data_IF_516057567003
#
_entry.id   IF_516057567003
#
_cell.length_a   1.000
_cell.length_b   1.000
_cell.length_c   1.000
_cell.angle_alpha   90.00
_cell.angle_beta   90.00
_cell.angle_gamma   90.00
#
_symmetry.space_group_name_H-M   'P 1'
#
loop_
_entity.id
_entity.type
_entity.pdbx_description
1 polymer ?
#
# COMPACT_ATOMS: atom_id res chain seq x y z
N UNK A 1 25.42 -31.54 8.49
CA UNK A 1 23.99 -31.03 8.65
C UNK A 1 23.30 -29.93 8.18
N UNK A 2 22.68 -30.45 6.83
CA UNK A 2 21.93 -29.52 5.93
C UNK A 2 21.14 -28.29 6.68
N UNK A 3 21.51 -26.80 6.08
CA UNK A 3 20.68 -26.10 6.54
C UNK A 3 20.18 -26.00 5.61
N UNK A 4 18.48 -26.74 6.12
CA UNK A 4 17.38 -26.00 4.85
C UNK A 4 17.06 -24.86 4.94
N UNK A 5 17.46 -24.21 3.77
CA UNK A 5 16.83 -22.81 3.35
C UNK A 5 15.33 -22.81 3.29
N UNK A 6 14.96 -22.43 4.07
CA UNK A 6 13.54 -22.36 3.69
C UNK A 6 13.37 -20.82 3.09
N UNK A 7 12.66 -21.18 1.59
CA UNK A 7 12.51 -20.21 0.39
C UNK A 7 12.26 -18.92 0.96
N UNK A 8 13.54 -18.08 0.97
CA UNK A 8 12.95 -16.33 1.13
C UNK A 8 11.98 -16.50 0.13
N UNK A 9 10.15 -16.03 0.32
CA UNK A 9 9.50 -15.12 0.05
C UNK A 9 9.53 -14.10 -0.19
N UNK A 10 10.70 -13.36 0.07
CA UNK A 10 10.97 -11.88 -0.19
C UNK A 10 11.45 -11.06 -1.59
N UNK A 11 11.62 -12.38 -2.69
CA UNK A 11 12.24 -11.76 -4.10
C UNK A 11 11.71 -12.78 -5.15
N UNK A 12 10.68 -13.13 -5.21
CA UNK A 12 10.42 -14.26 -6.51
C UNK A 12 9.03 -14.30 -6.51
N UNK A 13 8.47 -12.99 -7.36
CA UNK A 13 6.96 -12.39 -7.98
C UNK A 13 7.48 -12.00 -9.55
N UNK A 14 7.36 -12.31 -9.95
CA UNK A 14 7.48 -11.11 -12.00
C UNK A 14 7.60 -9.78 -11.34
N UNK A 15 8.82 -9.41 -12.38
CA UNK A 15 8.53 -7.76 -12.58
C UNK A 15 7.77 -7.52 -12.87
N UNK A 16 6.37 -7.06 -12.16
CA UNK A 16 5.03 -7.07 -12.54
C UNK A 16 5.14 -5.14 -12.88
N UNK A 17 5.32 -4.90 -14.27
CA UNK A 17 5.29 -3.70 -14.81
C UNK A 17 3.42 -2.94 -14.27
N UNK A 18 3.39 -3.41 -13.47
CA UNK A 18 2.11 -3.08 -12.31
C UNK A 18 2.64 -2.07 -11.40
N UNK A 19 1.65 -1.08 -11.96
CA UNK A 19 2.26 0.13 -10.68
C UNK A 19 1.14 0.27 -9.98
N UNK A 20 2.29 -0.08 -8.77
CA UNK A 20 1.83 0.10 -7.22
C UNK A 20 0.76 0.90 -7.27
N UNK A 21 -0.43 0.73 -6.75
CA UNK A 21 -1.29 1.83 -6.48
C UNK A 21 -0.92 3.11 -5.29
N UNK A 22 -1.22 4.19 -5.82
CA UNK A 22 -1.16 5.67 -5.41
C UNK A 22 -2.09 5.83 -4.22
N UNK A 23 -1.85 6.14 -3.17
CA UNK A 23 -3.02 6.45 -2.00
C UNK A 23 -2.80 7.42 -1.67
N UNK A 24 -3.71 8.78 -1.76
CA UNK A 24 -3.45 9.88 -1.49
C UNK A 24 -3.77 10.07 0.03
N UNK A 25 -2.91 10.43 0.97
CA UNK A 25 -3.23 10.10 2.17
C UNK A 25 -3.25 11.98 2.68
N UNK A 26 -3.90 12.59 1.77
CA UNK A 26 -3.84 14.15 2.01
C UNK A 26 -4.97 14.61 3.16
N UNK A 27 -6.27 13.79 2.73
CA UNK A 27 -7.46 14.15 3.89
C UNK A 27 -7.18 13.41 5.32
N UNK A 28 -6.02 12.78 5.72
CA UNK A 28 -5.74 12.84 6.83
C UNK A 28 -4.62 14.02 7.56
N UNK A 29 -3.96 14.84 6.57
CA UNK A 29 -3.23 15.64 7.19
C UNK A 29 -4.25 17.36 6.69
N UNK A 30 -5.16 17.13 6.16
CA UNK A 30 -5.86 18.41 5.52
C UNK A 30 -7.39 18.23 6.91
N UNK A 31 -7.21 19.39 7.95
CA UNK A 31 -8.44 19.52 8.87
C UNK A 31 -9.45 19.90 8.06
N UNK A 32 -9.50 20.72 7.01
CA UNK A 32 -10.85 20.88 6.17
C UNK A 32 -11.62 19.49 5.85
N UNK A 33 -10.89 18.38 5.47
CA UNK A 33 -11.45 16.72 5.07
C UNK A 33 -12.43 16.59 5.70
N UNK A 34 -13.23 16.31 5.21
CA UNK A 34 -14.83 15.42 5.78
C UNK A 34 -14.32 14.01 6.21
N UNK A 35 -14.96 13.75 7.32
CA UNK A 35 -14.98 12.38 7.35
C UNK A 35 -15.37 10.92 6.53
N UNK A 36 -16.11 11.52 5.20
CA UNK A 36 -16.24 10.86 4.15
C UNK A 36 -15.00 10.83 3.25
N UNK A 37 -13.84 11.76 3.12
CA UNK A 37 -12.72 11.49 2.60
C UNK A 37 -11.67 10.89 3.09
N UNK A 38 -11.72 10.92 4.48
CA UNK A 38 -11.21 9.94 5.15
C UNK A 38 -11.52 8.74 5.07
N UNK A 39 -12.81 8.81 5.09
CA UNK A 39 -13.30 7.18 5.01
C UNK A 39 -12.59 6.60 3.34
N UNK A 40 -12.93 7.32 2.42
CA UNK A 40 -12.50 7.11 0.95
C UNK A 40 -10.92 6.74 0.91
N UNK A 41 -9.71 7.38 1.88
CA UNK A 41 -8.53 7.16 2.18
C UNK A 41 -8.18 5.72 2.61
N UNK A 42 -8.88 5.79 3.36
CA UNK A 42 -9.20 4.12 3.97
C UNK A 42 -9.57 3.30 3.43
N UNK A 43 -10.33 2.87 3.11
CA UNK A 43 -10.60 2.15 2.36
C UNK A 43 -10.18 1.71 0.98
N UNK A 44 -9.06 3.01 0.38
CA UNK A 44 -8.61 2.45 -0.91
C UNK A 44 -6.79 2.42 0.14
N UNK A 45 -6.91 2.30 1.24
CA UNK A 45 -5.34 2.30 1.67
C UNK A 45 -5.83 0.45 2.16
N UNK A 46 -6.80 0.10 2.36
CA UNK A 46 -6.82 -1.28 2.89
C UNK A 46 -7.18 -2.14 1.40
N UNK A 47 -8.22 -1.61 0.61
CA UNK A 47 -7.69 -2.10 -0.87
C UNK A 47 -6.25 -2.39 -1.50
N UNK A 48 -5.75 -1.42 -1.48
CA UNK A 48 -4.08 -1.50 -1.49
C UNK A 48 -3.50 -2.30 -0.92
N UNK A 49 -3.27 -2.23 0.23
CA UNK A 49 -2.55 -3.52 1.50
C UNK A 49 -3.27 -4.58 0.80
N UNK A 50 -4.22 -4.89 0.66
CA UNK A 50 -4.71 -6.30 0.35
C UNK A 50 -4.97 -6.86 -0.71
N UNK A 51 -4.60 -6.29 -2.25
CA UNK A 51 -4.36 -6.61 -3.18
C UNK A 51 -2.85 -6.89 -3.59
N UNK A 52 -2.39 -5.55 -2.93
CA UNK A 52 -1.25 -5.75 -3.99
C UNK A 52 0.37 -5.92 -2.65
N UNK A 53 -0.55 -5.97 -1.20
CA UNK A 53 0.35 -6.05 -0.31
C UNK A 53 1.70 -4.98 0.19
N UNK A 54 1.56 -3.88 -0.70
CA UNK A 54 2.45 -2.76 -0.69
C UNK A 54 2.06 -1.32 -1.54
N UNK A 55 1.97 -0.50 -1.37
CA UNK A 55 1.30 1.00 -1.72
C UNK A 55 2.15 2.53 -1.69
N UNK A 56 2.01 3.19 -2.45
CA UNK A 56 2.74 4.19 -2.39
C UNK A 56 1.65 5.61 -1.98
N UNK A 57 1.99 6.32 -1.24
CA UNK A 57 1.05 7.14 -0.53
C UNK A 57 1.90 8.82 -1.19
N UNK A 58 0.71 9.50 -1.19
CA UNK A 58 0.96 11.02 -1.44
C UNK A 58 0.38 11.84 -0.65
N UNK A 59 0.84 12.98 -1.01
CA UNK A 59 0.47 13.88 0.03
C UNK A 59 1.41 14.40 1.30
N UNK A 60 2.16 13.63 1.84
CA UNK A 60 3.31 13.42 2.80
C UNK A 60 3.60 15.33 3.35
N UNK A 61 3.35 16.04 3.02
CA UNK A 61 3.55 17.42 2.56
C UNK A 61 4.05 17.60 4.18
#
# INVERSE_FOLDING_TARGET
>A
MTVENKPDRSAVGTMSTERLPIVDISPYLDDSATDEDRRKARDALDSACREFGECCVAGTG
#
